data_IF_504672234219
#
_entry.id   IF_504672234219
#
_cell.length_a   1.000
_cell.length_b   1.000
_cell.length_c   1.000
_cell.angle_alpha   90.00
_cell.angle_beta   90.00
_cell.angle_gamma   90.00
#
_symmetry.space_group_name_H-M   'P 1'
#
loop_
_entity.id
_entity.type
_entity.pdbx_description
1 polymer ?
#
# COMPACT_ATOMS: atom_id res chain seq x y z
N UNK A 1 1.44 -1.48 12.38
CA UNK A 1 2.86 -1.31 12.07
C UNK A 1 2.46 0.02 10.99
N UNK A 2 2.88 1.16 11.64
CA UNK A 2 3.31 2.26 10.66
C UNK A 2 4.08 2.75 10.07
N UNK A 3 4.10 2.43 8.47
CA UNK A 3 5.37 2.36 7.89
C UNK A 3 5.64 4.15 7.54
N UNK A 4 6.76 4.59 8.44
CA UNK A 4 7.10 6.08 8.44
C UNK A 4 8.08 5.80 7.20
N UNK A 5 8.15 6.58 6.33
CA UNK A 5 8.77 6.69 4.79
C UNK A 5 9.80 7.96 5.22
N UNK A 6 11.14 7.70 5.47
CA UNK A 6 12.17 7.93 5.00
C UNK A 6 12.88 7.45 4.02
N UNK A 7 12.52 7.82 2.70
CA UNK A 7 12.94 7.15 1.33
C UNK A 7 12.31 8.27 0.23
N UNK A 8 12.83 9.11 0.27
CA UNK A 8 12.75 10.45 -1.17
C UNK A 8 12.55 9.85 -2.52
N UNK A 9 12.97 8.48 -2.78
CA UNK A 9 12.90 8.01 -3.75
C UNK A 9 12.40 6.77 -4.62
N UNK A 10 10.91 6.55 -3.37
CA UNK A 10 10.21 5.75 -3.64
C UNK A 10 8.84 6.53 -3.68
N UNK A 11 8.25 6.74 -4.91
CA UNK A 11 6.83 7.39 -4.59
C UNK A 11 5.85 5.81 -4.51
N UNK A 12 4.88 5.62 -3.37
CA UNK A 12 3.98 4.82 -3.18
C UNK A 12 3.03 4.86 -4.08
N UNK A 13 2.90 4.23 -4.80
CA UNK A 13 2.08 4.15 -6.17
C UNK A 13 1.18 2.63 -5.98
N UNK A 14 1.12 2.35 -4.77
CA UNK A 14 0.21 1.56 -3.73
C UNK A 14 -0.17 2.05 -2.93
N UNK A 15 -1.45 2.41 -2.72
CA UNK A 15 -2.29 2.75 -1.44
C UNK A 15 -2.18 1.21 -0.96
N UNK A 16 -1.84 0.95 -0.01
CA UNK A 16 -2.47 -0.25 0.70
C UNK A 16 -3.28 0.89 2.03
N UNK A 17 -4.60 1.07 2.07
CA UNK A 17 -5.08 1.97 3.13
C UNK A 17 -4.52 1.67 4.53
N UNK A 18 -3.74 2.76 4.89
CA UNK A 18 -3.18 2.43 6.18
C UNK A 18 -2.05 3.25 7.15
N UNK A 19 -3.04 4.46 6.97
CA UNK A 19 -2.98 5.00 8.50
C UNK A 19 -4.59 5.46 8.85
N UNK A 20 -5.18 4.91 9.63
CA UNK A 20 -6.19 4.80 11.12
C UNK A 20 -5.25 5.41 12.11
N UNK A 21 -5.45 6.97 12.67
CA UNK A 21 -5.00 6.81 14.09
C UNK A 21 -5.37 7.08 14.83
N UNK A 22 -4.90 5.67 15.26
CA UNK A 22 -5.16 5.63 17.33
C UNK A 22 -3.83 6.44 17.57
N UNK A 23 -4.87 7.87 18.34
CA UNK A 23 -3.80 8.34 19.31
C UNK A 23 -4.68 7.40 20.44
N UNK A 24 -3.15 7.23 21.39
CA UNK A 24 -2.94 6.79 22.71
C UNK A 24 -3.63 7.68 24.06
N UNK A 25 -4.65 7.26 24.27
CA UNK A 25 -5.59 7.65 25.51
C UNK A 25 -4.37 7.88 26.61
N UNK A 26 -3.84 9.15 27.31
CA UNK A 26 -3.05 9.39 28.84
C UNK A 26 -3.75 8.72 29.42
N UNK A 27 -3.11 7.70 30.32
CA UNK A 27 -2.95 7.70 31.92
C UNK A 27 -1.68 7.76 32.58
N UNK A 28 -1.62 8.69 33.73
CA UNK A 28 -0.72 8.42 34.57
C UNK A 28 -0.14 7.47 35.64
N UNK A 29 1.31 8.04 35.71
CA UNK A 29 1.83 7.26 36.92
C UNK A 29 2.85 5.69 35.95
N UNK A 30 4.10 5.54 36.40
CA UNK A 30 4.90 6.11 37.53
C UNK A 30 6.27 6.02 37.49
N UNK A 31 6.84 6.38 38.26
CA UNK A 31 8.77 6.28 38.25
C UNK A 31 9.16 5.44 38.20
N UNK A 32 9.84 4.46 37.47
CA UNK A 32 11.10 3.26 37.69
C UNK A 32 12.44 3.80 37.25
N UNK A 33 13.42 4.02 37.87
CA UNK A 33 14.02 4.44 37.36
C UNK A 33 15.47 2.62 37.15
N UNK A 34 16.25 2.74 35.90
CA UNK A 34 17.44 1.85 35.77
C UNK A 34 18.57 2.22 35.21
N UNK A 35 19.68 1.25 34.76
CA UNK A 35 20.43 1.77 35.36
C UNK A 35 21.85 2.02 34.28
N UNK A 36 22.69 2.53 34.31
CA UNK A 36 24.34 2.79 33.91
C UNK A 36 24.81 1.42 33.51
N UNK A 37 25.63 1.55 32.48
CA UNK A 37 26.38 0.53 31.41
C UNK A 37 26.27 -0.34 31.53
N UNK A 38 27.23 -0.13 30.03
CA UNK A 38 27.30 -1.72 29.21
C UNK A 38 27.86 -1.48 27.68
N UNK A 39 29.05 -0.95 27.17
CA UNK A 39 29.88 -1.20 26.14
C UNK A 39 29.49 -2.46 25.02
N UNK A 40 28.23 -2.17 23.84
CA UNK A 40 28.25 -3.23 23.12
C UNK A 40 29.21 -2.66 21.84
N UNK A 41 30.46 -3.38 21.37
CA UNK A 41 30.86 -3.40 20.76
C UNK A 41 30.07 -3.05 19.60
N UNK A 42 30.19 -2.64 18.39
CA UNK A 42 29.25 -1.83 17.13
C UNK A 42 30.00 -3.42 15.97
N UNK A 43 29.30 -3.92 16.25
CA UNK A 43 29.62 -5.28 14.92
C UNK A 43 29.36 -4.25 13.84
N UNK A 44 30.02 -3.54 13.09
CA UNK A 44 30.31 -3.33 12.01
C UNK A 44 29.59 -4.47 10.41
N UNK A 45 28.71 -4.99 10.45
CA UNK A 45 27.73 -5.56 8.91
C UNK A 45 28.15 -4.64 7.70
N UNK A 46 29.06 -5.26 7.02
CA UNK A 46 28.75 -4.41 5.91
C UNK A 46 28.01 -4.63 4.81
N UNK A 47 27.34 -3.12 4.31
CA UNK A 47 26.90 -3.62 2.97
C UNK A 47 25.75 -3.00 2.98
N UNK A 48 24.89 -1.64 3.23
CA UNK A 48 23.90 -1.07 3.19
C UNK A 48 22.98 -1.41 1.67
N UNK A 49 22.13 -2.12 1.94
CA UNK A 49 21.11 -2.83 0.28
C UNK A 49 20.52 -1.69 -0.11
N UNK A 50 20.44 -0.50 -1.00
CA UNK A 50 19.65 0.08 -0.93
C UNK A 50 17.61 -1.07 -1.41
N UNK A 51 17.13 -0.88 -0.55
CA UNK A 51 15.33 -1.14 -0.34
C UNK A 51 14.85 -0.71 -0.71
N UNK A 52 14.82 0.54 -1.58
CA UNK A 52 14.29 1.68 -2.33
C UNK A 52 14.12 0.97 -3.79
N UNK A 53 15.33 0.26 -4.20
CA UNK A 53 14.95 0.12 -5.68
C UNK A 53 14.10 -1.47 -5.84
N UNK A 54 13.05 -1.47 -6.86
CA UNK A 54 12.12 -2.39 -7.13
C UNK A 54 11.53 -2.57 -5.66
N UNK A 55 11.01 -1.99 -4.93
CA UNK A 55 10.81 -1.87 -3.65
C UNK A 55 9.01 -2.58 -4.27
N UNK A 56 8.17 -2.25 -5.08
CA UNK A 56 7.28 -2.34 -4.92
C UNK A 56 6.76 -4.10 -5.61
N UNK A 57 8.05 -4.42 -6.68
CA UNK A 57 7.92 -5.79 -7.27
C UNK A 57 8.62 -6.46 -5.66
N UNK A 58 9.72 -6.38 -5.05
CA UNK A 58 9.86 -7.48 -4.08
C UNK A 58 9.03 -7.36 -3.20
N UNK A 59 8.18 -5.97 -2.57
CA UNK A 59 7.11 -6.65 -2.09
C UNK A 59 5.96 -7.32 -2.01
N UNK A 60 5.35 -7.83 -3.53
CA UNK A 60 4.74 -8.65 -3.78
C UNK A 60 4.78 -10.23 -4.41
N UNK A 61 6.65 -10.62 -4.65
CA UNK A 61 6.85 -11.64 -4.81
C UNK A 61 7.36 -12.29 -3.83
N UNK A 62 7.14 -13.63 -4.48
CA UNK A 62 7.44 -14.67 -3.01
C UNK A 62 8.99 -14.46 -3.19
N UNK A 63 10.02 -14.37 -2.58
CA UNK A 63 11.29 -14.04 -2.44
C UNK A 63 12.10 -15.64 -2.06
N UNK A 64 11.05 -16.36 -1.69
CA UNK A 64 11.86 -17.92 -1.29
C UNK A 64 12.17 -18.37 -2.90
N UNK A 65 11.45 -18.46 -3.85
CA UNK A 65 11.92 -18.75 -5.28
C UNK A 65 12.71 -18.07 -6.00
N UNK A 66 13.66 -16.93 -5.30
CA UNK A 66 15.00 -16.38 -5.31
C UNK A 66 16.01 -16.13 -4.14
N UNK A 67 15.86 -17.24 -3.38
CA UNK A 67 17.22 -17.66 -2.58
C UNK A 67 17.09 -16.18 -1.66
N UNK A 68 15.79 -15.32 -1.26
CA UNK A 68 15.09 -14.34 -0.39
C UNK A 68 16.16 -13.01 -0.44
N UNK A 69 17.16 -13.15 0.28
CA UNK A 69 18.16 -11.68 -0.40
C UNK A 69 19.36 -11.95 -0.39
N UNK A 70 19.78 -13.38 -0.90
CA UNK A 70 20.89 -13.65 -1.54
C UNK A 70 21.22 -13.84 -2.71
N UNK A 71 21.36 -12.18 -3.44
CA UNK A 71 22.22 -12.48 -4.28
C UNK A 71 23.04 -13.36 -5.31
N UNK A 72 23.50 -14.09 -4.55
CA UNK A 72 24.32 -15.15 -5.52
C UNK A 72 23.37 -16.15 -5.75
N UNK A 73 22.25 -16.53 -5.33
CA UNK A 73 21.91 -17.66 -5.47
C UNK A 73 21.44 -17.68 -6.62
N UNK A 74 21.18 -17.09 -7.57
CA UNK A 74 21.13 -17.30 -8.98
C UNK A 74 21.91 -16.09 -9.71
N UNK A 75 21.70 -16.13 -11.26
CA UNK A 75 22.40 -14.72 -11.65
C UNK A 75 21.48 -13.90 -11.69
N UNK A 76 21.51 -12.72 -11.68
CA UNK A 76 20.56 -11.33 -11.67
C UNK A 76 20.00 -11.26 -12.25
N UNK A 77 19.40 -11.70 -13.73
CA UNK A 77 18.85 -11.27 -14.77
C UNK A 77 17.76 -12.30 -14.54
N UNK A 78 18.05 -13.50 -14.07
CA UNK A 78 17.19 -14.59 -13.82
C UNK A 78 16.21 -14.57 -12.69
N UNK A 79 16.97 -14.30 -12.07
CA UNK A 79 16.41 -13.41 -10.31
C UNK A 79 15.36 -12.41 -10.09
N UNK A 80 15.53 -11.14 -12.11
CA UNK A 80 14.75 -10.07 -11.71
C UNK A 80 13.55 -10.70 -12.65
N UNK A 81 13.97 -11.44 -13.72
CA UNK A 81 11.90 -12.40 -13.94
C UNK A 81 11.57 -13.18 -13.06
N UNK A 82 12.14 -13.99 -12.65
CA UNK A 82 11.10 -15.02 -11.27
C UNK A 82 10.30 -13.97 -10.81
N UNK A 83 11.10 -13.10 -9.95
CA UNK A 83 10.41 -11.68 -9.21
C UNK A 83 9.54 -11.45 -9.44
N UNK A 84 9.60 -10.62 -10.95
CA UNK A 84 8.21 -9.99 -11.96
C UNK A 84 7.65 -10.97 -11.78
N UNK A 85 7.61 -12.07 -12.14
CA UNK A 85 6.42 -12.78 -12.43
C UNK A 85 6.05 -13.55 -11.58
N UNK A 86 6.63 -13.78 -10.46
CA UNK A 86 5.83 -13.89 -8.93
C UNK A 86 4.89 -12.72 -8.39
N UNK A 87 5.86 -11.66 -8.70
CA UNK A 87 4.39 -10.14 -8.20
C UNK A 87 3.81 -10.01 -9.32
N UNK A 88 3.71 -10.06 -10.49
CA UNK A 88 2.39 -10.05 -11.57
C UNK A 88 1.22 -11.29 -11.09
N UNK A 89 1.78 -12.22 -10.53
CA UNK A 89 0.69 -13.53 -10.08
C UNK A 89 -0.16 -13.18 -8.86
N UNK A 90 0.88 -12.75 -7.94
CA UNK A 90 0.40 -12.32 -7.09
C UNK A 90 -0.45 -11.04 -6.60
N UNK A 91 -0.32 -10.23 -7.15
CA UNK A 91 -1.15 -8.90 -7.89
C UNK A 91 -2.19 -9.51 -8.49
N UNK A 92 -2.68 -9.94 -9.69
CA UNK A 92 -3.69 -10.46 -10.49
C UNK A 92 -4.63 -11.52 -9.19
N UNK A 93 -3.65 -11.76 -8.36
CA UNK A 93 -4.99 -13.01 -7.35
C UNK A 93 -5.44 -11.81 -6.06
N UNK A 94 -4.80 -10.69 -6.07
CA UNK A 94 -4.97 -10.21 -4.79
C UNK A 94 -6.86 -9.68 -5.51
N UNK A 95 -7.49 -9.96 -4.77
CA UNK A 95 -8.84 -9.65 -4.74
C UNK A 95 -9.07 -8.02 -5.34
N UNK A 96 -8.47 -7.03 -4.34
CA UNK A 96 -8.74 -5.45 -4.89
C UNK A 96 -7.09 -5.26 -4.48
N UNK A 97 -6.90 -4.32 -5.56
CA UNK A 97 -6.00 -3.13 -5.31
C UNK A 97 -5.87 -1.54 -5.67
N UNK A 98 -5.32 -0.62 -5.81
CA UNK A 98 -5.54 0.78 -6.46
C UNK A 98 -4.58 1.11 -6.90
N UNK A 99 -4.50 2.16 -7.89
CA UNK A 99 -3.73 3.56 -8.04
C UNK A 99 -3.44 4.43 -7.62
N UNK A 100 -2.76 5.20 -7.48
CA UNK A 100 -2.72 6.38 -6.67
C UNK A 100 -3.09 7.79 -7.49
N UNK A 101 -3.26 7.68 -8.98
CA UNK A 101 -3.80 8.42 -9.66
C UNK A 101 -4.47 8.28 -10.72
N UNK A 102 -5.58 7.59 -9.64
CA UNK A 102 -7.02 6.69 -9.83
C UNK A 102 -7.64 6.75 -9.05
N UNK A 103 -7.70 7.59 -7.99
CA UNK A 103 -8.33 7.08 -6.46
C UNK A 103 -10.28 7.08 -7.10
N UNK A 104 -10.51 8.09 -7.92
CA UNK A 104 -11.97 7.92 -7.71
C UNK A 104 -12.68 6.33 -8.82
N UNK A 105 -11.56 6.11 -9.64
CA UNK A 105 -11.76 4.68 -10.15
C UNK A 105 -11.60 3.46 -8.98
N UNK A 106 -10.39 3.69 -8.55
CA UNK A 106 -10.32 2.69 -6.95
C UNK A 106 -10.75 2.64 -6.30
N UNK A 107 -11.38 3.52 -5.88
CA UNK A 107 -13.05 3.79 -4.97
C UNK A 107 -13.97 2.47 -5.46
N UNK A 108 -14.62 3.18 -6.50
CA UNK A 108 -15.71 2.28 -6.94
C UNK A 108 -14.93 0.92 -7.55
N UNK A 109 -13.81 0.26 -7.68
CA UNK A 109 -13.72 -1.33 -7.95
C UNK A 109 -13.82 -1.55 -6.29
N UNK A 110 -13.28 -1.05 -5.79
CA UNK A 110 -13.81 -1.64 -4.21
C UNK A 110 -14.75 -1.74 -3.88
N UNK A 111 -15.79 -0.48 -3.85
CA UNK A 111 -16.86 -0.70 -3.46
C UNK A 111 -17.93 -1.43 -3.75
N UNK A 112 -17.60 -1.66 -5.44
CA UNK A 112 -18.58 -2.97 -6.23
C UNK A 112 -17.98 -4.52 -6.22
N UNK A 113 -16.48 -4.82 -5.22
CA UNK A 113 -15.85 -5.77 -5.81
C UNK A 113 -15.97 -6.48 -3.94
N UNK A 114 -16.59 -5.67 -3.10
CA UNK A 114 -16.86 -5.74 -1.54
C UNK A 114 -18.17 -5.62 -0.86
N UNK A 115 -18.90 -5.10 -2.02
CA UNK A 115 -20.49 -4.40 -1.50
C UNK A 115 -21.06 -3.40 -1.07
N UNK A 116 -19.51 -2.56 -0.94
CA UNK A 116 -19.38 -1.39 0.54
C UNK A 116 -19.64 -0.29 -0.07
N UNK A 117 -19.69 0.66 0.48
CA UNK A 117 -19.65 1.95 0.28
C UNK A 117 -18.69 2.93 1.24
N UNK A 118 -18.05 3.71 0.53
CA UNK A 118 -17.23 4.47 1.40
C UNK A 118 -18.17 5.96 2.00
N UNK A 119 -18.06 6.37 3.12
CA UNK A 119 -18.83 7.68 4.12
C UNK A 119 -18.10 9.21 2.81
N UNK A 120 -16.84 8.66 2.65
CA UNK A 120 -16.37 9.87 2.56
C UNK A 120 -15.49 9.82 0.69
N UNK A 121 -15.84 10.40 -0.10
CA UNK A 121 -15.38 9.85 -1.43
C UNK A 121 -13.61 9.50 -1.18
N UNK A 122 -13.11 9.72 -2.10
CA UNK A 122 -11.65 10.08 -2.39
C UNK A 122 -11.30 10.97 -2.68
N UNK A 123 -10.34 11.77 -2.47
CA UNK A 123 -9.59 12.88 -2.90
C UNK A 123 -8.38 12.47 -3.70
N UNK A 124 -8.44 13.02 -4.97
CA UNK A 124 -7.39 12.83 -6.20
C UNK A 124 -6.34 14.08 -5.84
N UNK A 125 -5.45 13.75 -5.62
CA UNK A 125 -4.24 14.53 -5.55
C UNK A 125 -2.94 14.63 -6.33
N UNK A 126 -3.04 15.16 -7.48
CA UNK A 126 -2.39 15.33 -8.83
C UNK A 126 -0.97 15.76 -8.66
N UNK A 127 -0.65 16.48 -7.10
CA UNK A 127 0.41 17.09 -6.62
C UNK A 127 0.95 16.70 -6.03
N UNK A 128 1.97 15.48 -6.18
CA UNK A 128 2.61 15.08 -5.15
C UNK A 128 4.25 15.72 -4.96
N UNK A 129 4.75 15.35 -3.69
CA UNK A 129 6.42 15.87 -3.55
C UNK A 129 6.61 14.97 -4.41
N UNK A 130 7.12 13.92 -4.88
CA UNK A 130 7.16 13.35 -6.31
C UNK A 130 7.12 13.78 -7.57
N UNK A 131 5.84 14.44 -7.75
CA UNK A 131 6.00 15.25 -9.21
C UNK A 131 6.78 16.69 -8.90
N UNK A 132 6.80 16.94 -7.85
CA UNK A 132 8.16 17.89 -7.66
C UNK A 132 9.33 18.04 -7.87
N UNK A 133 9.86 16.72 -7.13
CA UNK A 133 10.67 16.24 -7.24
C UNK A 133 11.25 15.88 -8.76
N UNK A 134 10.75 15.06 -9.33
CA UNK A 134 10.70 14.84 -10.50
C UNK A 134 10.72 16.22 -11.74
N UNK A 135 10.32 17.11 -11.47
CA UNK A 135 10.53 18.13 -12.26
C UNK A 135 11.71 19.17 -11.82
N UNK A 136 12.30 18.46 -11.18
CA UNK A 136 13.46 19.54 -10.50
C UNK A 136 14.62 18.23 -11.08
N UNK A 137 14.86 17.54 -11.16
CA UNK A 137 15.27 16.26 -11.73
C UNK A 137 16.31 16.30 -13.28
N UNK A 138 17.81 15.86 -13.25
CA UNK A 138 18.20 16.10 -14.76
C UNK A 138 17.93 15.16 -15.77
N UNK A 139 17.78 14.83 -16.89
CA UNK A 139 17.61 13.87 -17.57
C UNK A 139 18.28 12.96 -16.75
N UNK A 140 19.81 12.53 -16.85
CA UNK A 140 20.74 11.68 -16.20
C UNK A 140 20.44 11.16 -15.14
N UNK A 141 19.40 11.91 -14.09
CA UNK A 141 18.87 11.29 -12.63
C UNK A 141 17.65 10.26 -12.90
N UNK A 142 17.19 11.07 -13.83
CA UNK A 142 15.58 10.40 -13.90
C UNK A 142 15.84 8.71 -14.69
N UNK A 143 17.13 8.91 -16.24
CA UNK A 143 17.71 7.41 -16.58
C UNK A 143 18.07 6.83 -15.60
N UNK A 144 18.93 6.93 -14.57
CA UNK A 144 18.93 6.30 -13.37
C UNK A 144 18.25 5.54 -12.54
N UNK A 145 17.03 6.78 -11.91
CA UNK A 145 15.72 5.70 -11.37
C UNK A 145 15.35 5.30 -11.82
N UNK A 146 15.25 5.19 -13.60
CA UNK A 146 14.11 4.59 -14.09
C UNK A 146 15.28 3.15 -14.29
N UNK A 147 16.52 3.02 -14.49
CA UNK A 147 16.97 1.54 -14.21
C UNK A 147 17.21 1.41 -13.06
N UNK A 148 16.97 2.01 -12.14
CA UNK A 148 17.01 1.08 -10.73
C UNK A 148 15.84 0.53 -10.35
N UNK A 149 14.43 0.92 -11.14
CA UNK A 149 13.31 0.68 -10.67
C UNK A 149 12.67 -0.07 -11.82
N UNK A 150 13.52 -0.80 -12.91
CA UNK A 150 12.90 -1.10 -14.11
C UNK A 150 11.84 -2.64 -13.92
N UNK A 151 11.45 -3.05 -12.89
CA UNK A 151 10.63 -4.21 -12.58
C UNK A 151 9.48 -3.14 -12.27
N UNK A 152 9.50 -2.41 -11.14
CA UNK A 152 8.39 -1.62 -11.02
C UNK A 152 8.02 -1.10 -12.02
N UNK A 153 8.64 -0.33 -12.72
CA UNK A 153 7.86 0.03 -14.15
C UNK A 153 7.02 -0.58 -14.76
N UNK A 154 7.92 -1.84 -14.57
CA UNK A 154 7.20 -3.25 -15.93
C UNK A 154 5.63 -3.84 -15.20
N UNK A 155 5.86 -3.79 -13.79
CA UNK A 155 4.70 -4.29 -12.55
C UNK A 155 3.96 -3.57 -12.98
N UNK A 156 4.61 -1.89 -12.48
CA UNK A 156 3.26 -1.30 -12.52
C UNK A 156 2.20 -1.03 -14.07
N UNK A 157 3.08 -0.56 -14.90
CA UNK A 157 2.47 -1.15 -16.67
C UNK A 157 1.29 -2.22 -16.77
N UNK A 158 1.70 -3.42 -15.81
CA UNK A 158 0.91 -4.02 -16.08
C UNK A 158 -0.43 -4.10 -14.95
N UNK A 159 -0.17 -3.64 -13.32
CA UNK A 159 -1.08 -3.15 -12.31
C UNK A 159 -2.22 -1.93 -13.53
N UNK A 160 -1.83 -1.05 -14.33
CA UNK A 160 -2.82 -0.45 -14.76
C UNK A 160 -3.65 -1.20 -15.53
N UNK A 161 -2.95 -1.45 -16.66
CA UNK A 161 -4.14 -2.49 -17.54
C UNK A 161 -4.95 -3.24 -16.83
N UNK A 162 -4.17 -4.26 -15.93
CA UNK A 162 -5.23 -4.89 -14.72
C UNK A 162 -6.38 -4.74 -14.19
N UNK A 163 -6.36 -3.21 -13.56
CA UNK A 163 -7.37 -2.34 -13.19
C UNK A 163 -8.09 -2.11 -13.77
N UNK A 164 -7.67 -1.79 -15.24
CA UNK A 164 -8.64 -0.78 -15.85
C UNK A 164 -9.84 -1.86 -16.64
N UNK A 165 -9.01 -3.34 -16.53
CA UNK A 165 -9.56 -4.35 -17.15
C UNK A 165 -11.00 -4.79 -16.26
N UNK A 166 -10.41 -4.50 -15.32
CA UNK A 166 -11.37 -4.79 -13.71
C UNK A 166 -12.44 -4.04 -14.07
N UNK A 167 -12.32 -2.37 -13.91
CA UNK A 167 -12.90 -1.37 -13.87
C UNK A 167 -13.73 -1.37 -15.04
N UNK A 168 -13.84 -1.85 -15.86
CA UNK A 168 -15.00 -1.89 -17.39
C UNK A 168 -15.63 -3.20 -16.99
N UNK A 169 -15.22 -4.33 -16.38
CA UNK A 169 -15.51 -5.68 -16.57
C UNK A 169 -17.01 -4.96 -14.97
N UNK A 170 -16.68 -4.26 -14.44
CA UNK A 170 -17.71 -4.15 -13.34
C UNK A 170 -18.72 -2.81 -14.10
N UNK A 171 -17.83 -2.01 -14.26
CA UNK A 171 -18.92 -1.06 -15.11
C UNK A 171 -19.85 -1.81 -16.62
N UNK A 172 -19.48 -2.80 -17.37
CA UNK A 172 -20.32 -3.65 -18.04
C UNK A 172 -21.50 -4.76 -17.33
N UNK A 173 -21.40 -4.76 -15.71
CA UNK A 173 -22.40 -4.81 -15.22
C UNK A 173 -23.49 -4.09 -14.45
N UNK A 174 -23.16 -2.68 -14.56
CA UNK A 174 -23.63 -1.74 -13.40
C UNK A 174 -24.80 -0.74 -14.23
N UNK A 175 -26.29 -0.92 -14.41
CA UNK A 175 -27.02 -0.40 -15.05
C UNK A 175 -27.24 0.84 -15.07
N UNK A 176 -26.41 1.23 -13.54
CA UNK A 176 -26.55 2.60 -13.00
C UNK A 176 -25.29 3.25 -13.01
N UNK A 177 -24.45 2.91 -13.52
CA UNK A 177 -22.97 3.05 -13.42
C UNK A 177 -22.71 4.76 -13.59
N UNK A 178 -23.32 5.43 -14.62
CA UNK A 178 -23.15 6.88 -14.64
C UNK A 178 -23.48 7.65 -13.13
N UNK A 179 -25.38 7.29 -12.94
CA UNK A 179 -25.34 7.91 -11.58
C UNK A 179 -24.05 7.30 -10.81
N UNK A 180 -24.35 6.05 -10.56
CA UNK A 180 -23.37 5.81 -8.92
C UNK A 180 -22.23 6.48 -9.57
N UNK A 181 -21.27 6.01 -10.17
CA UNK A 181 -19.83 6.52 -10.63
C UNK A 181 -19.91 8.13 -10.24
N UNK A 182 -20.97 9.13 -10.66
CA UNK A 182 -21.09 10.32 -10.25
C UNK A 182 -21.05 10.71 -8.93
N UNK A 183 -21.69 10.05 -8.09
CA UNK A 183 -22.24 10.30 -6.79
C UNK A 183 -21.23 9.19 -5.39
N UNK A 184 -20.24 9.01 -5.57
CA UNK A 184 -19.69 8.42 -4.88
C UNK A 184 -19.56 9.28 -3.91
N UNK A 185 -19.26 8.01 -2.77
CA UNK A 185 -19.34 8.87 -1.53
C UNK A 185 -20.61 9.67 -1.40
N UNK A 186 -21.37 10.07 -2.03
CA UNK A 186 -22.71 10.68 -1.71
C UNK A 186 -24.10 10.04 -1.24
N UNK A 187 -23.54 9.55 0.04
CA UNK A 187 -24.69 8.77 0.50
C UNK A 187 -25.69 10.08 1.01
N UNK A 188 -26.75 9.94 -0.44
CA UNK A 188 -28.05 11.12 -0.52
C UNK A 188 -29.25 11.17 0.85
N UNK A 189 -28.99 9.76 1.40
CA UNK A 189 -29.62 9.41 2.96
C UNK A 189 -29.17 8.13 3.48
N UNK A 190 -28.53 9.01 4.96
CA UNK A 190 -27.90 7.72 5.97
C UNK A 190 -28.87 6.59 6.68
N UNK A 191 -29.55 6.05 5.39
CA UNK A 191 -30.89 5.43 5.82
C UNK A 191 -30.50 3.72 5.55
N UNK A 192 -29.69 3.85 5.16
CA UNK A 192 -28.55 1.95 4.85
C UNK A 192 -28.21 1.53 6.06
N UNK A 193 -28.04 0.31 6.28
CA UNK A 193 -27.83 -0.66 7.40
C UNK A 193 -26.40 -0.98 7.16
N UNK A 194 -25.37 -0.05 6.77
CA UNK A 194 -24.06 -0.46 6.82
C UNK A 194 -23.13 0.63 7.02
N UNK A 195 -23.41 1.34 8.15
CA UNK A 195 -22.15 1.97 8.65
C UNK A 195 -21.59 0.71 9.70
N UNK A 196 -20.78 0.37 8.95
CA UNK A 196 -19.83 -0.99 10.27
C UNK A 196 -19.32 -0.09 11.15
N UNK A 197 -19.37 0.58 12.04
CA UNK A 197 -19.80 1.00 13.76
C UNK A 197 -18.52 -0.18 13.66
N UNK A 198 -16.81 0.24 14.33
CA UNK A 198 -15.99 -0.80 15.40
C UNK A 198 -16.06 -1.05 16.74
N UNK A 199 -16.96 0.63 16.92
CA UNK A 199 -17.37 0.69 18.60
C UNK A 199 -18.00 -0.18 19.02
N UNK A 200 -19.33 -0.96 18.25
CA UNK A 200 -20.40 -1.51 18.47
C UNK A 200 -20.12 -2.90 18.84
N UNK A 201 -19.08 -3.35 18.96
CA UNK A 201 -18.71 -5.03 18.86
C UNK A 201 -18.03 -5.32 20.21
N UNK A 202 -17.75 -4.35 20.81
CA UNK A 202 -16.42 -4.30 22.33
C UNK A 202 -17.37 -4.47 23.33
N UNK A 203 -18.48 -4.21 24.08
CA UNK A 203 -19.06 -4.34 24.35
C UNK A 203 -20.22 -5.98 24.97
N UNK A 204 -19.64 -6.73 24.05
CA UNK A 204 -20.01 -8.14 24.65
C UNK A 204 -19.34 -8.99 25.23
N UNK A 205 -17.97 -8.25 25.48
CA UNK A 205 -17.54 -9.22 26.74
C UNK A 205 -18.45 -9.53 27.95
N UNK A 206 -19.01 -10.81 28.46
CA UNK A 206 -19.59 -11.08 29.75
C UNK A 206 -18.23 -10.56 30.55
N UNK A 207 -18.89 -9.66 31.13
CA UNK A 207 -18.35 -8.67 32.31
C UNK A 207 -18.45 -10.33 34.13
N UNK A 208 -17.32 -10.99 33.76
CA UNK A 208 -17.30 -11.78 35.09
C UNK A 208 -17.35 -11.58 36.26
N UNK A 209 -19.06 -12.06 37.08
CA UNK A 209 -19.46 -12.15 38.32
C UNK A 209 -18.36 -12.94 38.77
N UNK A 210 -18.16 -11.72 39.55
CA UNK A 210 -16.98 -12.71 41.06
C UNK A 210 -17.59 -11.93 42.20
N UNK A 211 -18.06 -12.65 43.15
CA UNK A 211 -18.39 -12.60 44.21
C UNK A 211 -17.50 -11.56 45.61
#
# INVERSE_FOLDING_TARGET
>A
MVWEADCVACAPWMVFPGKFSLKPTSSSGTDEQKPSRGSRKALRHSGRRNLAANRQTRMLADLALVGCYNKTYMPAAERDRIMLASAKRNLAAMSYFGLTEYQKISQYIFEETFNLRFAIPFEQHNTTVSTVTMNSLTPAQRNRIDQLNALDIELYAFAKKLMFQRFERLKAKDNDFEVRFAHLGNLGVRSGVTEFNWDSNIDDLPSNEHH
#
